data_IF_967478957386
#
_entry.id   IF_967478957386
#
_cell.length_a   1.000
_cell.length_b   1.000
_cell.length_c   1.000
_cell.angle_alpha   90.00
_cell.angle_beta   90.00
_cell.angle_gamma   90.00
#
_symmetry.space_group_name_H-M   'P 1'
#
loop_
_entity.id
_entity.type
_entity.pdbx_description
1 polymer ?
#
# COMPACT_ATOMS: atom_id res chain seq x y z
N UNK A 1 -16.17 2.41 -15.39
CA UNK A 1 -15.93 1.95 -13.70
C UNK A 1 -16.59 1.06 -13.54
N UNK A 2 -15.76 -0.24 -13.28
CA UNK A 2 -16.50 -1.48 -12.71
C UNK A 2 -17.42 -1.49 -11.57
N UNK A 3 -18.84 -1.86 -10.99
CA UNK A 3 -19.45 -1.55 -10.24
C UNK A 3 -19.62 -2.58 -9.06
N UNK A 4 -19.96 -2.47 -7.88
CA UNK A 4 -20.36 -2.99 -6.90
C UNK A 4 -21.38 -4.09 -7.35
N UNK A 5 -22.39 -3.87 -8.16
CA UNK A 5 -23.00 -5.05 -8.68
C UNK A 5 -22.82 -5.92 -9.51
N UNK A 6 -22.22 -5.44 -10.70
CA UNK A 6 -20.86 -6.60 -11.40
C UNK A 6 -20.39 -7.22 -10.48
N UNK A 7 -19.50 -7.09 -9.56
CA UNK A 7 -18.47 -7.71 -8.57
C UNK A 7 -19.75 -8.87 -7.85
N UNK A 8 -21.13 -8.14 -7.06
CA UNK A 8 -21.21 -9.28 -6.75
C UNK A 8 -22.50 -10.85 -7.73
N UNK A 9 -22.66 -9.70 -8.91
CA UNK A 9 -23.09 -10.96 -10.01
C UNK A 9 -22.03 -12.16 -10.21
N UNK A 10 -20.60 -11.88 -10.27
CA UNK A 10 -19.22 -12.80 -10.21
C UNK A 10 -19.47 -13.67 -9.05
N UNK A 11 -19.30 -13.11 -7.84
CA UNK A 11 -19.89 -13.42 -6.95
C UNK A 11 -20.63 -14.63 -6.35
N UNK A 12 -21.86 -14.23 -6.87
CA UNK A 12 -23.23 -14.92 -7.02
C UNK A 12 -23.00 -16.35 -7.44
N UNK A 13 -21.73 -16.71 -8.62
CA UNK A 13 -21.54 -17.80 -9.34
C UNK A 13 -20.50 -18.84 -8.58
N UNK A 14 -19.74 -18.19 -7.77
CA UNK A 14 -19.13 -18.91 -6.78
C UNK A 14 -19.11 -20.01 -5.83
N UNK A 15 -18.35 -21.20 -6.16
CA UNK A 15 -18.46 -21.85 -4.91
C UNK A 15 -18.19 -21.02 -3.51
N UNK A 16 -18.63 -20.63 -2.91
CA UNK A 16 -17.88 -20.37 -1.53
C UNK A 16 -17.50 -21.39 -0.44
N UNK A 17 -17.25 -22.59 -0.53
CA UNK A 17 -16.50 -23.61 -0.07
C UNK A 17 -15.28 -23.85 -1.11
N UNK A 18 -15.12 -23.19 -1.80
CA UNK A 18 -13.88 -23.66 -3.04
C UNK A 18 -13.11 -22.11 -2.99
N UNK A 19 -13.02 -20.67 -2.19
CA UNK A 19 -12.72 -19.55 -2.46
C UNK A 19 -11.18 -19.86 -2.76
N UNK A 20 -10.24 -19.34 -3.55
CA UNK A 20 -9.14 -19.32 -3.28
C UNK A 20 -8.65 -18.01 -3.79
N UNK A 21 -7.08 -18.21 -2.56
CA UNK A 21 -6.78 -16.54 -2.62
C UNK A 21 -5.39 -16.47 -3.55
N UNK A 22 -5.57 -15.32 -4.39
CA UNK A 22 -4.86 -14.84 -5.61
C UNK A 22 -3.84 -13.39 -5.21
N UNK A 23 -2.87 -13.48 -5.67
CA UNK A 23 -2.49 -12.22 -5.85
C UNK A 23 -1.09 -12.67 -7.19
N UNK A 24 -0.22 -11.27 -7.44
CA UNK A 24 0.57 -11.83 -8.47
C UNK A 24 2.16 -11.98 -7.57
N UNK A 25 2.65 -12.72 -8.06
CA UNK A 25 4.38 -13.04 -7.55
C UNK A 25 5.04 -11.95 -7.46
N UNK A 26 5.05 -10.80 -6.27
CA UNK A 26 5.34 -9.77 -5.93
C UNK A 26 5.46 -9.56 -4.56
N UNK A 27 6.29 -8.31 -4.34
CA UNK A 27 5.96 -7.65 -3.34
C UNK A 27 5.82 -8.32 -1.72
N UNK A 28 4.34 -8.16 -0.98
CA UNK A 28 3.88 -9.26 -0.52
C UNK A 28 2.91 -10.38 -0.75
N UNK A 29 3.79 -11.35 -1.56
CA UNK A 29 2.87 -12.45 -1.89
C UNK A 29 3.12 -13.81 -1.33
N UNK A 30 4.36 -13.57 -0.79
CA UNK A 30 5.00 -14.87 0.34
C UNK A 30 4.06 -14.51 1.36
N UNK A 31 3.98 -13.71 2.66
CA UNK A 31 2.96 -13.51 3.78
C UNK A 31 1.55 -13.89 3.08
N UNK A 32 1.00 -13.01 1.90
CA UNK A 32 -0.39 -13.26 1.89
C UNK A 32 -0.28 -14.72 1.27
N UNK A 33 0.24 -15.61 0.61
CA UNK A 33 0.18 -17.35 0.67
C UNK A 33 0.38 -17.79 1.35
N UNK A 34 1.49 -17.52 2.59
CA UNK A 34 1.65 -17.81 4.12
C UNK A 34 0.52 -17.60 5.15
N UNK A 35 0.07 -16.59 5.12
CA UNK A 35 -1.60 -16.20 6.17
C UNK A 35 -2.90 -17.03 4.92
N UNK A 36 -3.26 -17.36 4.09
CA UNK A 36 -4.08 -17.41 3.37
C UNK A 36 -3.69 -19.09 3.05
N UNK A 37 -3.02 -19.74 3.31
CA UNK A 37 -2.70 -21.12 4.02
C UNK A 37 -3.15 -21.64 5.88
N UNK A 38 -2.49 -20.33 6.38
CA UNK A 38 -2.77 -20.81 7.49
C UNK A 38 -4.13 -21.10 8.03
N UNK A 39 -5.01 -19.85 7.20
CA UNK A 39 -6.59 -20.05 7.21
C UNK A 39 -7.24 -21.19 6.82
N UNK A 40 -6.41 -21.72 5.92
CA UNK A 40 -7.09 -22.85 5.44
C UNK A 40 -7.59 -22.72 3.63
N UNK A 41 -7.03 -21.48 3.75
CA UNK A 41 -7.56 -21.63 1.50
C UNK A 41 -6.49 -21.82 0.96
N UNK A 42 -6.98 -22.80 -0.67
CA UNK A 42 -6.08 -22.36 -1.42
C UNK A 42 -5.47 -21.52 -2.69
N UNK A 43 -3.88 -21.57 -2.38
CA UNK A 43 -3.57 -20.33 -3.11
C UNK A 43 -2.89 -20.06 -4.45
N UNK A 44 -3.12 -19.20 -5.23
CA UNK A 44 -2.53 -19.16 -6.72
C UNK A 44 -2.25 -18.03 -6.68
N UNK A 45 -0.91 -18.53 -7.71
CA UNK A 45 -0.14 -17.14 -7.99
C UNK A 45 0.14 -17.09 -9.23
N UNK A 46 -0.21 -15.84 -9.67
CA UNK A 46 0.65 -14.82 -11.10
C UNK A 46 1.71 -14.78 -11.04
N UNK A 47 2.51 -15.30 -11.69
CA UNK A 47 4.01 -15.08 -11.43
C UNK A 47 4.82 -15.37 -13.19
N UNK A 48 5.63 -14.26 -13.15
CA UNK A 48 6.27 -14.42 -14.41
C UNK A 48 7.50 -15.80 -14.00
N UNK A 49 7.79 -16.04 -15.36
CA UNK A 49 8.81 -17.42 -15.16
C UNK A 49 10.10 -17.37 -14.40
N UNK A 50 11.03 -16.06 -14.42
CA UNK A 50 11.85 -15.37 -13.80
C UNK A 50 11.63 -15.66 -12.11
N UNK A 51 10.55 -15.49 -11.51
CA UNK A 51 9.91 -15.59 -10.67
C UNK A 51 9.79 -16.69 -9.57
N UNK A 52 9.29 -17.33 -10.50
CA UNK A 52 8.77 -18.85 -10.06
C UNK A 52 9.92 -20.19 -8.97
N UNK A 53 10.75 -19.74 -8.96
CA UNK A 53 12.28 -20.10 -8.27
C UNK A 53 11.74 -19.74 -7.13
N UNK A 54 11.51 -18.70 -7.02
CA UNK A 54 11.55 -17.96 -5.83
C UNK A 54 10.51 -18.61 -4.40
N UNK A 55 9.50 -18.26 -4.94
CA UNK A 55 8.21 -18.76 -4.44
C UNK A 55 8.02 -20.39 -4.35
N UNK A 56 8.74 -21.38 -5.75
CA UNK A 56 8.83 -22.33 -5.04
C UNK A 56 9.79 -22.92 -4.13
N UNK A 57 10.53 -21.94 -3.53
CA UNK A 57 11.56 -22.15 -2.53
C UNK A 57 10.97 -21.72 -1.06
N UNK A 58 9.93 -21.47 -0.71
CA UNK A 58 9.22 -21.50 0.78
C UNK A 58 8.50 -22.47 0.84
N UNK A 59 8.38 -23.43 1.60
CA UNK A 59 7.57 -24.27 1.31
C UNK A 59 5.69 -23.73 2.42
N UNK A 60 5.94 -23.27 3.04
CA UNK A 60 4.97 -22.54 3.67
C UNK A 60 4.41 -21.19 3.61
N UNK A 61 4.83 -20.28 2.33
CA UNK A 61 4.77 -19.57 1.52
C UNK A 61 4.15 -19.89 0.05
N UNK A 62 4.73 -21.07 -0.50
CA UNK A 62 4.49 -21.52 -2.08
C UNK A 62 2.97 -21.11 -2.24
N UNK A 63 2.46 -20.79 -3.55
CA UNK A 63 1.33 -20.86 -3.82
C UNK A 63 0.55 -22.47 -4.10
N UNK A 64 -0.55 -23.01 -3.82
CA UNK A 64 -0.94 -24.46 -4.34
C UNK A 64 -0.75 -24.95 -5.86
N UNK A 65 -1.16 -23.29 -6.78
CA UNK A 65 -0.68 -23.33 -8.30
C UNK A 65 -0.54 -22.17 -8.78
N UNK A 66 0.39 -22.49 -9.33
CA UNK A 66 1.61 -21.37 -10.20
C UNK A 66 0.58 -21.21 -11.50
N UNK A 67 0.35 -19.91 -11.98
CA UNK A 67 -0.10 -19.18 -13.43
C UNK A 67 1.06 -18.74 -13.86
N UNK A 68 1.47 -19.07 -15.22
CA UNK A 68 2.60 -18.73 -15.49
C UNK A 68 2.41 -17.39 -16.38
N UNK A 69 2.83 -16.35 -17.05
CA UNK A 69 2.35 -15.03 -17.47
C UNK A 69 3.76 -14.57 -18.03
N UNK A 70 3.83 -13.87 -19.34
CA UNK A 70 5.01 -13.55 -19.62
C UNK A 70 5.37 -11.72 -19.16
N UNK A 71 3.78 -11.21 -18.56
CA UNK A 71 3.55 -9.94 -18.19
C UNK A 71 2.58 -9.78 -17.54
N UNK A 72 2.62 -9.16 -16.37
CA UNK A 72 1.74 -9.27 -14.98
C UNK A 72 0.24 -8.37 -16.03
N UNK A 73 0.27 -7.36 -16.87
CA UNK A 73 -0.70 -7.22 -17.20
C UNK A 73 -1.47 -7.73 -18.30
N UNK A 74 -1.01 -9.05 -18.26
CA UNK A 74 -2.12 -10.43 -19.14
C UNK A 74 -2.99 -10.41 -18.35
N UNK A 75 -3.24 -10.32 -16.60
CA UNK A 75 -3.93 -10.46 -16.12
C UNK A 75 -5.59 -9.39 -16.37
N UNK A 76 -5.65 -9.30 -17.54
CA UNK A 76 -6.55 -7.57 -17.87
C UNK A 76 -7.43 -8.79 -19.24
N UNK A 77 -6.74 -9.45 -19.64
CA UNK A 77 -7.38 -10.72 -20.63
C UNK A 77 -8.52 -10.94 -20.03
N UNK A 78 -9.62 -11.26 -20.86
CA UNK A 78 -10.68 -11.03 -20.43
C UNK A 78 -10.82 -13.04 -20.35
N UNK A 79 -10.12 -13.70 -21.11
CA UNK A 79 -9.98 -14.94 -21.18
C UNK A 79 -9.58 -16.00 -19.73
N UNK A 80 -8.32 -15.02 -19.43
CA UNK A 80 -7.13 -15.15 -18.57
C UNK A 80 -8.48 -14.84 -16.86
N UNK A 81 -9.23 -13.71 -17.24
CA UNK A 81 -10.12 -13.18 -15.47
C UNK A 81 -11.68 -14.56 -15.96
N UNK A 82 -11.76 -15.18 -16.97
CA UNK A 82 -12.14 -16.39 -16.65
C UNK A 82 -12.08 -17.40 -15.49
N UNK A 83 -10.60 -17.77 -16.10
CA UNK A 83 -9.77 -18.94 -15.48
C UNK A 83 -9.90 -18.84 -14.47
N UNK A 84 -9.38 -17.03 -13.62
CA UNK A 84 -9.76 -17.18 -12.44
C UNK A 84 -10.58 -17.12 -11.78
N UNK A 85 -12.09 -16.73 -12.71
CA UNK A 85 -13.54 -16.63 -11.85
C UNK A 85 -13.86 -18.03 -11.41
N UNK A 86 -13.72 -19.17 -12.85
CA UNK A 86 -13.55 -20.47 -12.84
C UNK A 86 -12.93 -21.20 -11.70
N UNK A 87 -12.24 -20.32 -11.17
CA UNK A 87 -11.02 -21.30 -10.00
C UNK A 87 -11.38 -20.44 -8.15
N UNK A 88 -12.72 -19.93 -8.81
CA UNK A 88 -13.56 -18.72 -7.23
C UNK A 88 -12.41 -17.58 -6.81
N UNK A 89 -11.90 -17.33 -7.31
CA UNK A 89 -10.36 -16.61 -6.97
C UNK A 89 -10.66 -14.88 -6.41
N UNK A 90 -10.40 -14.88 -5.53
CA UNK A 90 -10.19 -13.33 -4.62
C UNK A 90 -8.87 -12.99 -4.64
N UNK A 91 -9.07 -11.72 -5.58
CA UNK A 91 -7.93 -11.04 -5.75
C UNK A 91 -6.94 -10.07 -4.36
N UNK A 92 -5.93 -10.52 -3.49
CA UNK A 92 -5.46 -9.55 -3.10
C UNK A 92 -4.71 -8.38 -3.84
N UNK A 93 -4.70 -7.52 -3.63
CA UNK A 93 -3.96 -6.13 -4.38
C UNK A 93 -2.72 -5.64 -3.48
N UNK A 94 -1.80 -5.77 -3.91
CA UNK A 94 -0.41 -4.81 -3.53
C UNK A 94 0.07 -4.45 -4.31
N UNK A 95 1.09 -3.44 -3.89
CA UNK A 95 1.97 -2.37 -4.43
C UNK A 95 2.39 -2.69 -5.76
N UNK A 96 2.88 -3.70 -6.10
CA UNK A 96 3.21 -3.92 -7.07
C UNK A 96 2.04 -4.20 -8.30
N UNK A 97 0.75 -5.08 -7.41
CA UNK A 97 -0.33 -5.19 -8.47
C UNK A 97 -0.87 -3.89 -9.17
N UNK A 98 -0.67 -2.57 -8.21
CA UNK A 98 -1.54 -1.62 -8.66
C UNK A 98 -0.26 -1.23 -9.74
N UNK A 99 1.09 -1.48 -9.38
CA UNK A 99 1.68 -1.13 -10.76
C UNK A 99 1.95 -1.37 -12.05
N UNK A 100 1.70 -2.55 -12.12
CA UNK A 100 1.87 -3.88 -12.94
C UNK A 100 0.61 -3.47 -13.95
N UNK A 101 -0.58 -3.60 -13.43
CA UNK A 101 -1.95 -3.63 -13.62
C UNK A 101 -2.05 -2.31 -13.94
N UNK A 102 -2.08 -1.49 -13.50
CA UNK A 102 -2.35 0.19 -13.69
C UNK A 102 -3.73 0.75 -12.63
N UNK A 103 -3.84 1.43 -11.99
CA UNK A 103 -5.23 1.55 -11.17
C UNK A 103 -6.66 2.13 -11.90
N UNK A 104 -6.46 2.72 -13.08
CA UNK A 104 -7.28 2.84 -14.22
C UNK A 104 -8.06 1.80 -14.73
N UNK A 105 -6.99 0.44 -15.45
CA UNK A 105 -7.04 -0.65 -15.75
C UNK A 105 -7.94 -1.38 -14.46
N UNK A 106 -7.36 -1.81 -13.75
CA UNK A 106 -8.55 -2.00 -12.43
C UNK A 106 -9.70 -1.68 -12.11
N UNK A 107 -9.83 -0.72 -11.99
CA UNK A 107 -11.29 0.57 -11.98
C UNK A 107 -11.95 -0.12 -12.84
N UNK A 108 -11.57 -0.43 -14.23
CA UNK A 108 -12.95 -0.25 -15.78
C UNK A 108 -12.57 -1.28 -15.96
N UNK A 109 -11.38 -2.58 -16.01
CA UNK A 109 -11.34 -3.86 -16.82
C UNK A 109 -11.55 -4.86 -16.26
N UNK A 110 -10.94 -4.94 -14.88
CA UNK A 110 -10.49 -5.76 -14.09
C UNK A 110 -11.63 -6.67 -13.26
N UNK A 111 -12.25 -7.18 -13.85
CA UNK A 111 -13.79 -7.66 -13.59
C UNK A 111 -13.49 -9.25 -12.31
N UNK A 112 -12.47 -9.75 -11.93
CA UNK A 112 -12.16 -10.64 -11.20
C UNK A 112 -12.64 -10.05 -9.63
N UNK A 113 -13.35 -10.61 -8.38
CA UNK A 113 -13.76 -9.97 -7.30
C UNK A 113 -12.12 -10.20 -6.43
N UNK A 114 -12.13 -8.54 -5.87
CA UNK A 114 -10.72 -8.27 -5.13
C UNK A 114 -11.08 -7.64 -3.72
N UNK A 115 -10.37 -8.17 -3.08
CA UNK A 115 -10.21 -8.03 -1.84
C UNK A 115 -10.11 -6.03 -1.28
N UNK A 116 -10.86 -5.72 -0.49
CA UNK A 116 -10.94 -3.68 -0.02
C UNK A 116 -12.25 -3.28 -1.18
N UNK A 117 -11.34 -2.08 -0.84
CA UNK A 117 -12.34 -1.16 -1.79
C UNK A 117 -11.35 -1.02 -3.25
N UNK A 118 -11.80 -1.57 -4.41
CA UNK A 118 -11.30 -1.11 -5.63
C UNK A 118 -11.22 1.20 -5.56
N UNK A 119 -12.10 1.54 -5.42
CA UNK A 119 -11.88 3.08 -5.29
C UNK A 119 -10.59 3.68 -4.70
N UNK A 120 -10.23 2.98 -3.32
CA UNK A 120 -9.66 3.26 -2.21
C UNK A 120 -7.87 3.38 -2.99
N UNK A 121 -7.66 2.37 -4.26
CA UNK A 121 -6.19 2.38 -5.27
C UNK A 121 -6.53 3.15 -6.19
N UNK A 122 -7.55 3.69 -5.97
CA UNK A 122 -7.64 5.06 -7.31
C UNK A 122 -7.45 6.62 -5.98
N UNK A 123 -7.80 6.61 -4.93
CA UNK A 123 -7.55 7.60 -4.50
C UNK A 123 -6.02 7.51 -4.19
N UNK A 124 -5.43 6.35 -3.56
CA UNK A 124 -3.98 6.07 -3.24
C UNK A 124 -3.00 6.80 -4.57
N UNK A 125 -3.96 6.22 -5.33
CA UNK A 125 -3.38 6.56 -7.01
C UNK A 125 -2.72 8.14 -7.69
N UNK A 126 -3.85 8.95 -6.99
CA UNK A 126 -3.77 10.44 -7.32
C UNK A 126 -3.35 11.25 -6.35
N UNK A 127 -2.44 12.02 -6.56
CA UNK A 127 -1.84 12.62 -5.01
C UNK A 127 -2.39 14.15 -4.54
N UNK A 128 -3.92 14.38 -5.61
CA UNK A 128 -4.45 15.34 -5.23
C UNK A 128 -5.82 15.07 -4.05
N UNK A 129 -6.06 13.76 -4.91
CA UNK A 129 -6.94 13.00 -3.87
C UNK A 129 -6.66 12.61 -2.77
N UNK A 130 -5.12 11.68 -2.48
CA UNK A 130 -4.51 11.03 -1.55
C UNK A 130 -4.35 12.47 -0.50
N UNK A 131 -4.14 13.50 -0.84
CA UNK A 131 -3.78 14.92 -0.50
C UNK A 131 -5.25 15.20 0.78
N UNK A 132 -6.17 15.30 -0.16
CA UNK A 132 -7.76 15.80 -0.01
C UNK A 132 -8.08 14.69 1.04
N UNK A 133 -8.02 13.68 1.35
CA UNK A 133 -7.70 12.76 1.99
C UNK A 133 -7.42 12.74 3.07
N UNK A 134 -5.97 12.62 3.05
CA UNK A 134 -5.22 12.93 4.55
C UNK A 134 -5.66 14.52 5.26
N UNK A 135 -5.59 15.54 4.84
CA UNK A 135 -5.86 16.58 5.04
C UNK A 135 -7.66 16.80 5.48
N UNK A 136 -8.82 15.86 5.06
CA UNK A 136 -10.34 15.66 5.35
C UNK A 136 -10.05 14.98 6.96
N UNK A 137 -9.28 13.71 6.74
CA UNK A 137 -8.79 13.40 8.22
C UNK A 137 -8.21 13.93 9.50
N UNK A 138 -7.96 15.53 9.00
CA UNK A 138 -7.28 16.01 9.85
C UNK A 138 -5.81 15.72 10.27
N UNK A 139 -5.17 15.56 9.83
CA UNK A 139 -3.90 15.21 9.51
C UNK A 139 -2.55 15.95 8.85
N UNK A 140 -1.88 16.21 10.22
CA UNK A 140 -0.59 17.30 9.29
C UNK A 140 0.32 16.59 8.00
N UNK A 141 0.33 17.74 7.12
CA UNK A 141 0.69 17.20 6.10
C UNK A 141 2.28 18.02 5.65
N UNK A 142 3.42 18.10 5.21
CA UNK A 142 4.31 19.15 4.49
C UNK A 142 3.04 20.08 4.13
N UNK A 143 3.81 21.23 3.57
CA UNK A 143 3.76 22.00 2.90
C UNK A 143 3.49 22.29 1.92
N UNK A 144 2.73 22.10 1.00
CA UNK A 144 2.85 22.64 -0.62
C UNK A 144 2.80 23.73 -0.94
N UNK A 145 4.26 24.33 -1.90
CA UNK A 145 4.65 25.05 -2.36
C UNK A 145 3.79 25.36 -3.70
N UNK A 146 3.22 26.60 -4.21
CA UNK A 146 2.46 26.99 -5.34
C UNK A 146 3.45 26.87 -6.76
N UNK A 147 4.46 27.86 -6.17
CA UNK A 147 5.58 27.95 -7.32
C UNK A 147 6.98 27.86 -7.08
N UNK A 148 7.68 27.62 -8.11
CA UNK A 148 9.60 27.80 -7.68
C UNK A 148 9.97 28.98 -7.00
N UNK A 149 9.27 30.16 -6.93
CA UNK A 149 9.80 31.27 -6.56
C UNK A 149 9.56 31.39 -4.90
N UNK A 150 8.84 30.63 -4.44
CA UNK A 150 8.58 30.28 -2.90
C UNK A 150 9.32 29.67 -2.57
N UNK A 151 10.51 28.73 -2.91
CA UNK A 151 11.16 28.16 -2.22
C UNK A 151 12.52 29.12 -1.91
N UNK A 152 12.44 28.94 -0.41
CA UNK A 152 13.27 29.55 0.41
C UNK A 152 14.27 28.56 1.42
N UNK A 153 14.41 27.48 1.13
CA UNK A 153 15.13 26.41 2.31
C UNK A 153 14.78 25.10 1.16
N UNK A 154 15.25 23.93 1.56
CA UNK A 154 15.16 22.16 0.95
C UNK A 154 14.00 22.43 0.55
N UNK A 155 13.62 21.58 -0.22
CA UNK A 155 12.62 21.13 -0.78
C UNK A 155 12.69 20.19 -1.36
N UNK A 156 11.36 18.89 -1.29
CA UNK A 156 11.25 17.74 -2.09
C UNK A 156 10.59 17.93 -3.47
N UNK A 157 10.72 17.49 -4.75
CA UNK A 157 10.07 18.07 -6.11
C UNK A 157 9.62 16.79 -6.62
N UNK A 158 8.52 16.25 -6.21
CA UNK A 158 8.13 14.50 -6.87
C UNK A 158 7.16 14.76 -8.23
N UNK A 159 7.54 13.89 -8.72
CA UNK A 159 6.68 13.61 -10.38
C UNK A 159 5.97 12.65 -9.80
N UNK A 160 4.40 12.90 -10.98
CA UNK A 160 3.42 12.18 -11.31
C UNK A 160 3.84 10.35 -10.89
N UNK A 161 3.53 9.92 -10.34
CA UNK A 161 3.59 8.56 -10.51
C UNK A 161 4.58 7.70 -9.43
N UNK A 162 4.28 6.49 -9.03
CA UNK A 162 4.95 5.75 -7.80
C UNK A 162 6.39 5.17 -8.79
N UNK A 163 7.21 5.93 -8.94
CA UNK A 163 8.77 5.46 -9.48
C UNK A 163 9.66 5.12 -8.64
N UNK A 164 9.36 4.41 -7.44
CA UNK A 164 9.91 3.98 -6.94
C UNK A 164 11.48 4.48 -6.51
N UNK A 165 11.85 5.45 -5.22
CA UNK A 165 13.19 6.52 -5.09
C UNK A 165 13.50 7.40 -6.59
N UNK A 166 13.19 7.43 -7.35
CA UNK A 166 13.44 7.75 -8.75
C UNK A 166 12.32 8.95 -8.98
N UNK A 167 11.53 9.00 -8.27
CA UNK A 167 10.44 9.84 -9.03
C UNK A 167 10.40 11.26 -8.08
N UNK A 168 11.66 11.97 -7.37
CA UNK A 168 12.00 12.92 -7.02
C UNK A 168 13.37 13.39 -7.22
N UNK A 169 13.19 15.00 -6.39
CA UNK A 169 14.47 15.57 -6.12
C UNK A 169 14.50 16.27 -4.90
N UNK A 170 15.63 16.75 -4.63
CA UNK A 170 15.46 18.09 -3.46
C UNK A 170 16.50 19.67 -4.07
N UNK A 171 16.01 20.04 -3.88
CA UNK A 171 16.35 21.79 -4.04
C UNK A 171 16.62 22.53 -2.67
N UNK A 172 16.97 23.84 -3.03
CA UNK A 172 17.61 24.51 -1.77
C UNK A 172 16.56 25.46 -2.15
N UNK A 173 16.58 26.25 -3.76
CA UNK A 173 16.73 27.45 -4.05
C UNK A 173 15.74 27.05 -5.57
N UNK A 174 14.94 28.13 -6.40
CA UNK A 174 14.05 28.34 -7.28
C UNK A 174 15.25 27.94 -8.61
N UNK A 175 16.41 28.44 -8.80
CA UNK A 175 17.65 28.26 -9.48
C UNK A 175 17.76 26.93 -9.49
N UNK A 176 18.35 26.32 -8.22
CA UNK A 176 18.47 24.88 -8.52
C UNK A 176 16.82 24.23 -9.08
N UNK A 177 16.03 24.68 -8.94
CA UNK A 177 14.97 23.97 -9.39
C UNK A 177 15.40 24.00 -10.84
N UNK A 178 14.96 24.77 -11.55
CA UNK A 178 15.15 25.17 -12.79
C UNK A 178 15.74 24.44 -13.68
N UNK A 179 17.66 24.10 -12.93
CA UNK A 179 18.53 23.81 -13.26
C UNK A 179 18.70 21.87 -13.47
N UNK A 180 18.41 21.94 -11.99
CA UNK A 180 17.80 20.20 -11.90
C UNK A 180 16.45 19.47 -12.82
N UNK A 181 15.42 20.07 -13.28
CA UNK A 181 14.83 20.27 -13.87
C UNK A 181 15.19 19.70 -15.56
N UNK A 182 15.87 20.73 -15.88
CA UNK A 182 16.41 20.48 -17.04
C UNK A 182 17.50 19.89 -17.36
N UNK A 183 17.88 19.40 -16.47
CA UNK A 183 19.47 18.18 -16.48
C UNK A 183 18.30 16.65 -16.77
N UNK A 184 17.05 16.51 -15.68
CA UNK A 184 16.19 15.30 -15.71
C UNK A 184 15.69 15.24 -16.84
N UNK A 185 15.51 16.84 -17.88
CA UNK A 185 14.24 16.59 -18.95
C UNK A 185 15.32 15.91 -20.17
N UNK A 186 16.42 16.92 -19.91
CA UNK A 186 17.27 16.08 -21.09
C UNK A 186 17.80 14.98 -20.73
N UNK A 187 18.37 14.51 -19.75
CA UNK A 187 18.80 13.16 -19.48
C UNK A 187 17.38 11.96 -20.04
N UNK A 188 16.40 12.40 -20.49
CA UNK A 188 15.25 11.52 -20.75
C UNK A 188 14.55 10.70 -19.04
N UNK A 189 15.13 11.35 -17.76
CA UNK A 189 14.40 10.63 -16.58
C UNK A 189 12.63 11.25 -16.44
N UNK A 190 12.70 12.58 -17.35
CA UNK A 190 11.53 13.32 -16.81
C UNK A 190 11.09 13.35 -17.71
N UNK A 191 9.35 13.11 -18.81
CA UNK A 191 9.15 13.52 -19.84
C UNK A 191 8.53 15.05 -19.94
N UNK A 192 8.68 15.82 -21.11
CA UNK A 192 8.29 17.08 -21.01
C UNK A 192 6.54 17.32 -20.24
N UNK A 193 5.68 16.27 -21.12
CA UNK A 193 4.38 15.82 -20.50
C UNK A 193 4.00 16.22 -18.71
N UNK A 194 5.16 15.70 -17.80
CA UNK A 194 5.18 15.61 -16.99
C UNK A 194 5.27 17.04 -15.96
N UNK A 195 6.33 17.70 -16.41
CA UNK A 195 6.80 19.12 -15.95
C UNK A 195 5.61 19.69 -15.37
N UNK A 196 4.76 19.81 -16.08
CA UNK A 196 3.47 20.42 -15.77
C UNK A 196 2.42 19.71 -14.03
N UNK A 197 2.94 18.45 -14.06
CA UNK A 197 2.18 18.08 -13.20
C UNK A 197 3.39 17.79 -11.37
N UNK A 198 4.20 18.97 -11.86
CA UNK A 198 5.27 18.30 -10.56
C UNK A 198 4.82 19.13 -9.10
N UNK A 199 4.76 18.16 -8.49
CA UNK A 199 4.24 19.20 -6.83
C UNK A 199 5.58 19.83 -6.12
N UNK A 200 5.75 20.27 -5.86
CA UNK A 200 6.80 21.41 -4.62
C UNK A 200 6.39 20.77 -3.43
N UNK A 201 7.44 20.34 -2.34
CA UNK A 201 6.46 20.48 -1.26
C UNK A 201 8.05 20.02 0.30
N UNK A 202 7.81 20.82 1.11
CA UNK A 202 8.21 20.59 2.48
C UNK A 202 9.35 19.57 2.30
N UNK A 203 10.70 19.59 2.93
CA UNK A 203 11.80 18.75 3.12
C UNK A 203 11.70 18.70 5.06
N UNK A 204 11.17 17.43 5.19
CA UNK A 204 11.13 17.33 6.59
C UNK A 204 12.14 16.71 7.02
N UNK A 205 12.57 16.87 8.07
CA UNK A 205 13.75 16.15 8.78
C UNK A 205 12.99 15.95 10.03
N UNK A 206 13.29 14.20 10.26
CA UNK A 206 12.40 13.65 11.49
C UNK A 206 12.64 12.27 11.24
N UNK A 207 12.31 11.07 12.36
CA UNK A 207 11.94 9.95 12.40
C UNK A 207 10.92 9.16 11.79
N UNK A 208 10.86 8.63 10.65
CA UNK A 208 10.03 8.04 9.79
C UNK A 208 9.78 7.17 10.53
N UNK A 209 8.10 6.69 10.53
CA UNK A 209 7.31 5.75 11.14
C UNK A 209 6.50 5.01 9.85
N UNK A 210 5.98 3.86 9.84
CA UNK A 210 5.10 3.48 9.30
C UNK A 210 4.18 2.54 10.07
N UNK A 211 3.30 3.03 9.82
CA UNK A 211 2.40 2.16 11.09
C UNK A 211 1.09 1.89 10.03
N UNK A 212 1.23 0.17 9.98
CA UNK A 212 0.39 -0.62 9.42
C UNK A 212 -1.07 -0.46 10.18
N UNK A 213 -2.21 -0.63 9.31
CA UNK A 213 -3.41 -0.73 10.25
C UNK A 213 -4.16 -2.02 9.50
N UNK A 214 -4.93 -2.27 10.34
CA UNK A 214 -6.59 -2.94 8.93
C UNK A 214 -7.92 -2.26 9.65
N UNK A 215 -8.59 -2.19 8.80
CA UNK A 215 -10.05 -1.85 8.90
C UNK A 215 -10.76 -2.93 9.04
N UNK A 216 -11.68 -3.89 9.84
CA UNK A 216 -12.08 -4.88 10.16
C UNK A 216 -13.82 -4.34 10.13
N UNK A 217 -14.90 -5.02 9.51
CA UNK A 217 -16.14 -4.48 9.09
C UNK A 217 -16.57 -5.76 10.51
N UNK A 218 -16.06 -7.07 10.74
CA UNK A 218 -16.47 -8.05 11.62
C UNK A 218 -15.92 -8.45 12.54
N UNK A 219 -14.56 -7.78 13.05
CA UNK A 219 -14.01 -7.77 14.21
C UNK A 219 -14.29 -6.45 15.39
N UNK A 220 -14.80 -7.09 16.42
CA UNK A 220 -14.47 -5.95 17.33
C UNK A 220 -13.44 -5.89 18.07
N UNK A 221 -12.36 -6.41 18.07
CA UNK A 221 -11.17 -5.71 18.60
C UNK A 221 -10.51 -4.30 18.30
N UNK A 222 -9.81 -3.44 18.19
CA UNK A 222 -9.36 -1.71 17.91
C UNK A 222 -10.62 -0.96 18.45
N UNK A 223 -10.28 0.15 17.74
CA UNK A 223 -10.55 1.18 18.06
C UNK A 223 -12.12 1.61 16.92
N UNK A 224 -13.20 1.99 17.13
CA UNK A 224 -14.06 2.21 16.21
C UNK A 224 -13.90 3.07 15.67
N UNK A 225 -14.35 2.79 14.40
CA UNK A 225 -14.73 3.96 13.27
C UNK A 225 -15.81 3.26 12.08
N UNK A 226 -16.29 3.88 11.70
CA UNK A 226 -17.50 4.04 10.82
C UNK A 226 -18.56 2.49 11.37
N UNK A 227 -18.40 1.59 10.78
CA UNK A 227 -19.18 0.34 11.05
C UNK A 227 -18.45 -0.71 11.92
N UNK A 228 -17.31 -0.30 11.97
CA UNK A 228 -16.19 -1.60 12.37
C UNK A 228 -15.19 -0.77 13.21
N UNK A 229 -13.94 -1.77 12.95
CA UNK A 229 -12.67 -1.44 14.12
C UNK A 229 -11.37 -1.48 13.31
N UNK A 230 -10.80 -0.60 13.57
CA UNK A 230 -9.47 -0.01 13.15
C UNK A 230 -8.28 -0.65 14.45
N UNK A 231 -7.64 -1.71 13.38
CA UNK A 231 -6.81 -2.38 14.21
C UNK A 231 -5.09 -2.11 13.84
N UNK A 232 -4.09 -1.69 15.26
CA UNK A 232 -2.95 -1.84 14.29
C UNK A 232 -1.92 -2.95 14.55
N UNK A 233 -1.42 -3.37 13.32
CA UNK A 233 -1.07 -4.91 13.41
C UNK A 233 0.57 -4.94 12.96
N UNK A 234 1.12 -3.55 13.08
CA UNK A 234 2.99 -3.53 13.34
C UNK A 234 3.14 -1.82 12.99
N UNK A 235 4.67 -2.00 13.11
CA UNK A 235 5.18 0.01 12.40
C UNK A 235 6.60 -1.28 12.01
N UNK A 236 6.79 -0.29 10.75
CA UNK A 236 8.31 -0.82 10.54
C UNK A 236 9.03 0.94 9.94
N UNK A 237 10.43 0.68 9.81
CA UNK A 237 10.69 1.73 9.63
C UNK A 237 11.73 1.21 7.84
N UNK A 238 11.94 1.79 6.84
CA UNK A 238 12.32 1.66 5.75
C UNK A 238 13.81 1.74 5.48
N UNK A 239 14.67 0.78 5.21
CA UNK A 239 16.22 0.91 4.96
C UNK A 239 16.36 1.21 3.57
N UNK A 240 16.88 2.47 3.28
CA UNK A 240 17.27 3.25 2.31
C UNK A 240 18.81 3.61 2.31
N UNK A 241 19.41 3.93 0.92
CA UNK A 241 20.93 4.15 0.90
C UNK A 241 21.44 5.26 1.32
N UNK A 242 20.32 6.04 1.71
CA UNK A 242 20.46 7.53 2.44
C UNK A 242 20.66 7.49 3.86
N UNK A 243 20.20 6.26 4.55
CA UNK A 243 20.38 5.86 5.59
C UNK A 243 21.96 6.18 6.52
N UNK A 244 22.77 4.69 5.48
CA UNK A 244 24.06 4.42 5.68
C UNK A 244 25.18 5.37 5.66
N UNK A 245 24.46 6.56 4.82
CA UNK A 245 25.53 8.05 4.13
C UNK A 245 25.61 9.07 5.68
N UNK A 246 24.12 9.11 6.17
CA UNK A 246 24.43 9.96 7.59
C UNK A 246 25.15 9.13 8.87
N UNK A 247 25.67 8.10 8.96
CA UNK A 247 26.48 7.15 9.49
C UNK A 247 28.15 7.70 9.91
N UNK A 248 28.10 8.74 9.37
CA UNK A 248 29.77 9.26 10.22
C UNK A 248 30.67 9.73 8.73
N UNK A 249 29.92 10.44 7.37
CA UNK A 249 30.40 10.32 6.56
C UNK A 249 30.38 12.30 6.51
N UNK A 250 31.49 12.97 6.48
CA UNK A 250 31.05 14.63 6.77
C UNK A 250 30.85 15.13 4.94
N UNK A 251 30.61 14.30 4.15
CA UNK A 251 30.63 14.45 2.34
C UNK A 251 30.44 13.13 2.18
N UNK A 252 28.93 13.27 1.88
CA UNK A 252 28.30 12.07 1.19
C UNK A 252 28.33 12.71 -0.27
N UNK A 253 29.02 11.17 -1.17
CA UNK A 253 28.41 11.41 -2.66
C UNK A 253 27.36 11.15 -2.94
N UNK A 254 27.16 12.46 -4.12
CA UNK A 254 25.46 11.96 -4.47
C UNK A 254 24.96 11.13 -5.30
N UNK A 255 25.59 10.06 -5.07
CA UNK A 255 24.79 8.60 -5.77
C UNK A 255 24.39 8.27 -4.61
N UNK A 256 24.84 8.30 -3.07
CA UNK A 256 23.91 7.73 -2.03
C UNK A 256 22.91 8.63 -1.85
N UNK A 257 22.66 9.61 -2.26
CA UNK A 257 21.26 10.41 -2.19
C UNK A 257 20.30 9.82 -2.65
N UNK A 258 19.77 8.52 -2.42
CA UNK A 258 19.22 7.33 -2.98
C UNK A 258 18.40 6.33 -2.01
N UNK A 259 16.65 7.09 -2.53
CA UNK A 259 15.74 6.70 -1.38
C UNK A 259 15.00 5.83 -1.63
N UNK A 260 16.04 4.67 -2.53
CA UNK A 260 15.21 3.28 -3.00
C UNK A 260 15.12 2.13 -1.76
N UNK A 261 13.73 1.79 -1.25
CA UNK A 261 13.86 0.92 -0.19
C UNK A 261 14.33 -0.36 -0.43
N UNK A 262 15.39 -0.32 0.34
CA UNK A 262 15.90 -1.93 0.02
C UNK A 262 15.37 -3.13 1.37
N UNK A 263 14.92 -2.66 2.62
CA UNK A 263 14.79 -3.50 2.76
C UNK A 263 13.65 -2.44 4.28
N UNK A 264 13.07 -3.54 5.11
CA UNK A 264 12.57 -2.93 5.95
C UNK A 264 12.73 -3.40 7.93
N UNK A 265 12.20 -2.91 8.58
CA UNK A 265 13.20 -2.77 10.16
C UNK A 265 11.70 -2.66 11.11
N UNK A 266 11.33 -3.92 11.55
CA UNK A 266 10.60 -3.67 13.18
C UNK A 266 10.39 -2.45 14.16
N UNK A 267 9.97 -2.01 14.17
CA UNK A 267 9.76 -0.97 14.96
C UNK A 267 8.49 -0.76 16.03
N UNK A 268 8.70 -0.59 17.40
CA UNK A 268 7.99 -0.13 18.87
C UNK A 268 8.39 0.99 19.23
N UNK A 269 7.08 1.50 18.48
CA UNK A 269 6.62 3.26 19.67
C UNK A 269 6.80 3.27 20.51
N UNK A 270 7.00 4.89 20.96
CA UNK A 270 6.78 4.42 22.95
C UNK A 270 5.15 4.72 23.22
N UNK A 271 4.84 4.34 24.09
CA UNK A 271 3.24 4.11 23.95
C UNK A 271 2.88 5.51 24.43
N UNK A 272 3.44 6.50 25.01
CA UNK A 272 2.99 7.95 25.24
C UNK A 272 2.60 8.39 23.66
N UNK A 273 2.61 7.78 22.41
CA UNK A 273 2.85 8.30 21.05
C UNK A 273 1.68 7.44 20.24
N UNK A 274 1.38 6.11 21.08
CA UNK A 274 0.29 5.39 20.42
C UNK A 274 -1.41 6.04 20.11
N UNK A 275 -1.48 6.87 21.44
CA UNK A 275 -2.68 7.34 21.43
C UNK A 275 -2.94 8.33 19.53
N UNK A 276 -2.14 9.22 19.83
CA UNK A 276 -2.04 10.10 18.37
C UNK A 276 -2.02 8.80 17.34
N UNK A 277 -1.27 7.72 16.48
CA UNK A 277 -1.15 7.07 15.78
C UNK A 277 -2.06 6.45 15.79
N UNK A 278 -2.97 5.82 16.81
CA UNK A 278 -4.03 4.73 16.63
C UNK A 278 -5.96 5.97 16.09
N UNK A 279 -5.55 7.16 16.30
CA UNK A 279 -6.52 7.90 16.31
C UNK A 279 -6.28 8.44 14.72
N UNK A 280 -5.33 8.73 14.26
CA UNK A 280 -4.78 8.62 12.63
C UNK A 280 -5.80 7.41 11.76
N UNK A 281 -5.39 6.30 12.28
CA UNK A 281 -6.27 5.25 11.74
C UNK A 281 -7.50 5.27 11.50
N UNK A 282 -8.52 5.72 12.69
CA UNK A 282 -9.47 5.95 13.01
C UNK A 282 -9.90 7.42 12.07
N UNK A 283 -9.47 8.25 11.83
CA UNK A 283 -9.52 9.17 11.20
C UNK A 283 -9.77 9.08 9.64
N UNK A 284 -8.63 8.70 9.06
CA UNK A 284 -8.71 8.19 8.01
C UNK A 284 -9.61 7.24 7.17
N UNK A 285 -9.93 6.45 8.01
CA UNK A 285 -11.32 5.27 8.16
C UNK A 285 -12.31 6.55 7.75
N UNK A 286 -12.41 7.27 8.46
CA UNK A 286 -14.06 8.14 9.06
C UNK A 286 -14.12 8.82 7.61
N UNK A 287 -12.65 9.60 7.37
CA UNK A 287 -12.93 10.45 6.00
C UNK A 287 -12.76 9.47 4.77
N UNK A 288 -12.55 8.30 4.54
CA UNK A 288 -12.51 7.98 3.63
C UNK A 288 -14.34 7.12 3.36
N UNK A 289 -14.68 6.99 4.14
CA UNK A 289 -16.08 6.97 3.91
C UNK A 289 -17.08 7.54 3.47
N UNK A 290 -16.69 9.07 3.90
CA UNK A 290 -17.27 10.17 3.45
C UNK A 290 -16.90 10.52 2.22
N UNK A 291 -15.75 10.39 1.43
CA UNK A 291 -14.75 10.40 0.09
C UNK A 291 -15.11 10.09 -0.47
N UNK A 292 -15.15 8.71 -0.19
CA UNK A 292 -15.33 7.66 -1.21
C UNK A 292 -16.33 6.34 -0.97
N UNK A 293 -17.35 6.26 -0.82
CA UNK A 293 -18.40 5.31 0.25
C UNK A 293 -18.04 3.66 -0.59
N UNK A 294 -17.73 2.66 -0.10
CA UNK A 294 -18.17 2.88 1.75
C UNK A 294 -16.46 2.77 2.30
N UNK A 295 -15.63 3.30 1.80
CA UNK A 295 -14.53 3.67 2.30
C UNK A 295 -13.33 2.90 2.34
N UNK A 296 -12.51 3.04 3.28
CA UNK A 296 -11.22 2.00 2.82
C UNK A 296 -11.80 0.71 3.54
N UNK A 297 -11.26 -0.57 3.24
CA UNK A 297 -11.56 -1.73 3.49
C UNK A 297 -10.34 -2.35 3.85
N UNK A 298 -10.07 -3.18 4.95
CA UNK A 298 -8.52 -4.20 5.42
C UNK A 298 -8.05 -3.54 4.99
N UNK A 299 -6.53 -3.63 5.09
CA UNK A 299 -5.03 -3.14 5.38
C UNK A 299 -4.68 -1.88 4.49
N UNK A 300 -4.05 -0.95 5.33
CA UNK A 300 -3.26 0.10 4.94
C UNK A 300 -2.53 0.66 5.51
N UNK A 301 -1.61 1.80 5.68
CA UNK A 301 -0.65 1.78 5.69
C UNK A 301 -0.39 3.81 5.83
N UNK A 302 -0.15 4.24 6.80
CA UNK A 302 0.22 6.02 7.01
C UNK A 302 1.89 5.96 6.92
N UNK A 303 2.53 7.18 5.72
CA UNK A 303 3.93 7.55 5.81
C UNK A 303 4.27 8.18 6.44
N UNK A 304 4.96 8.08 7.47
CA UNK A 304 5.01 9.68 8.71
C UNK A 304 6.37 9.81 8.76
N UNK A 305 6.47 11.22 9.00
CA UNK A 305 7.77 11.51 9.98
C UNK A 305 7.26 12.24 11.61
N UNK A 306 7.78 11.64 12.26
CA UNK A 306 7.73 12.27 13.39
C UNK A 306 9.29 13.77 13.68
N UNK A 307 8.42 14.82 13.42
CA UNK A 307 9.68 15.92 13.83
C UNK A 307 9.33 16.58 15.11
N UNK A 308 10.18 16.92 15.27
CA UNK A 308 10.34 17.73 17.17
C UNK A 308 9.69 18.66 17.85
N UNK A 309 9.21 19.36 16.82
CA UNK A 309 8.04 20.46 16.62
C UNK A 309 7.36 20.34 16.67
N UNK A 310 6.81 19.33 15.22
CA UNK A 310 5.32 19.40 15.11
C UNK A 310 5.33 18.28 15.11
N UNK A 311 5.36 16.78 16.07
CA UNK A 311 4.85 16.10 16.12
C UNK A 311 5.08 15.06 14.67
N UNK A 312 3.71 13.92 14.86
CA UNK A 312 3.60 13.26 13.63
C UNK A 312 3.37 14.24 12.25
N UNK A 313 3.64 14.22 10.75
CA UNK A 313 3.79 14.64 9.86
C UNK A 313 3.42 13.20 9.19
N UNK A 314 2.41 13.38 8.05
CA UNK A 314 1.85 12.37 7.58
C UNK A 314 2.23 12.62 5.49
N UNK A 315 2.72 11.80 5.21
CA UNK A 315 3.37 12.70 3.81
C UNK A 315 2.67 11.84 2.78
N UNK A 316 2.25 10.53 3.12
CA UNK A 316 1.24 9.55 2.25
C UNK A 316 0.66 8.29 2.76
N UNK A 317 -0.12 8.06 1.44
CA UNK A 317 -0.95 6.66 2.03
C UNK A 317 -1.10 5.39 1.42
N UNK A 318 -1.11 3.88 2.01
CA UNK A 318 -1.27 3.24 1.59
C UNK A 318 -2.24 2.53 1.21
N UNK A 319 -3.43 3.16 0.62
CA UNK A 319 -4.37 1.60 0.93
C UNK A 319 -4.59 0.64 0.47
N UNK A 320 -3.67 -0.57 0.84
CA UNK A 320 -3.76 -1.95 0.78
C UNK A 320 -2.60 -2.60 1.53
N UNK A 321 -1.85 -3.90 1.36
CA UNK A 321 -0.81 -4.22 2.21
C UNK A 321 0.21 -3.62 1.53
N UNK A 322 0.95 -3.53 2.66
CA UNK A 322 2.62 -2.98 2.21
C UNK A 322 3.38 -3.79 2.25
N UNK A 323 5.30 -3.65 1.90
CA UNK A 323 6.26 -4.71 2.01
C UNK A 323 6.54 -4.58 3.30
N UNK A 324 6.44 -3.09 4.26
CA UNK A 324 6.98 -3.14 5.51
C UNK A 324 5.97 -3.97 6.52
N UNK A 325 5.22 -4.68 6.16
CA UNK A 325 4.63 -5.70 7.39
C UNK A 325 4.77 -7.51 6.75
N UNK A 326 5.93 -7.48 5.88
CA UNK A 326 6.79 -8.39 5.27
C UNK A 326 7.69 -9.08 6.75
N UNK A 327 7.90 -8.14 7.31
CA UNK A 327 9.14 -7.98 8.48
C UNK A 327 8.36 -8.31 9.94
N UNK A 328 6.53 -8.38 9.45
CA UNK A 328 5.87 -9.23 10.74
C UNK A 328 5.01 -10.49 10.51
N UNK A 329 5.81 -11.26 9.62
CA UNK A 329 5.11 -12.91 8.99
C UNK A 329 4.51 -13.91 10.19
N UNK A 330 5.43 -13.71 11.35
CA UNK A 330 4.93 -14.46 12.46
C UNK A 330 3.77 -13.50 13.47
N UNK A 331 3.79 -12.22 13.18
CA UNK A 331 3.13 -11.05 14.26
C UNK A 331 3.87 -10.25 14.38
N UNK A 332 3.52 -9.17 15.10
CA UNK A 332 4.12 -7.96 15.82
C UNK A 332 3.77 -7.96 17.09
N UNK A 333 4.35 -7.65 18.38
CA UNK A 333 3.93 -7.26 19.36
C UNK A 333 2.65 -6.56 19.25
N UNK A 334 2.34 -5.79 18.79
CA UNK A 334 0.75 -4.96 18.28
C UNK A 334 0.17 -6.51 18.22
N UNK A 335 0.25 -7.18 17.07
CA UNK A 335 -0.93 -8.03 16.57
C UNK A 335 -1.08 -9.44 17.92
N UNK A 336 -0.15 -9.58 18.73
CA UNK A 336 0.48 -10.70 20.15
C UNK A 336 -0.99 -9.88 21.06
N UNK A 337 -1.08 -8.55 20.97
CA UNK A 337 -1.85 -8.18 22.72
C UNK A 337 -3.09 -7.91 21.78
N UNK A 338 -3.56 -8.13 20.44
CA UNK A 338 -5.08 -8.92 20.07
C UNK A 338 -5.48 -9.73 19.76
N UNK A 339 -4.16 -10.78 19.41
CA UNK A 339 -4.52 -11.97 18.75
C UNK A 339 -3.82 -12.83 19.54
N UNK A 340 -4.64 -14.44 20.21
CA UNK A 340 -3.49 -15.45 21.03
C UNK A 340 -2.98 -16.22 19.89
N UNK A 341 -2.49 -15.92 19.08
CA UNK A 341 -1.94 -16.84 17.69
C UNK A 341 -1.20 -15.48 16.65
N UNK A 342 -0.29 -15.93 16.33
CA UNK A 342 0.61 -14.97 15.01
C UNK A 342 -0.39 -14.26 14.28
N UNK A 343 -0.65 -13.39 14.05
CA UNK A 343 -1.18 -12.66 13.16
C UNK A 343 -0.10 -11.74 12.38
N UNK A 344 0.11 -12.05 10.84
CA UNK A 344 0.50 -11.15 9.75
C UNK A 344 -0.62 -10.76 9.48
N UNK A 345 -0.12 -9.53 8.38
CA UNK A 345 -1.19 -8.74 7.42
C UNK A 345 -1.55 -9.44 6.59
N UNK A 346 -0.87 -10.54 6.26
CA UNK A 346 -1.58 -11.62 5.08
C UNK A 346 -2.54 -12.56 5.78
N UNK A 347 -2.16 -13.13 7.05
CA UNK A 347 -2.94 -13.85 7.25
C UNK A 347 -4.22 -13.06 8.07
N UNK A 348 -4.46 -11.59 7.90
CA UNK A 348 -5.42 -11.09 8.95
C UNK A 348 -6.63 -10.65 7.78
N UNK A 349 -5.65 -10.54 6.52
CA UNK A 349 -6.63 -10.34 5.22
C UNK A 349 -7.14 -11.90 4.96
N UNK A 350 -7.22 -13.12 4.88
CA UNK A 350 -7.35 -14.05 5.14
C UNK A 350 -8.42 -14.30 5.79
N UNK A 351 -8.48 -13.85 7.19
CA UNK A 351 -8.82 -14.41 8.19
C UNK A 351 -10.76 -13.22 7.88
N UNK A 352 -10.01 -11.93 7.40
CA UNK A 352 -11.32 -11.35 7.26
C UNK A 352 -12.30 -11.62 5.78
N UNK A 353 -11.71 -12.49 5.07
CA UNK A 353 -12.61 -13.24 4.27
C UNK A 353 -13.15 -14.29 4.48
N UNK A 354 -12.75 -15.34 5.33
CA UNK A 354 -12.74 -16.35 6.38
C UNK A 354 -14.16 -16.00 6.47
N UNK A 355 -14.45 -14.98 7.53
CA UNK A 355 -14.98 -14.14 8.42
C UNK A 355 -16.32 -14.16 7.23
N UNK A 356 -16.21 -13.25 6.19
CA UNK A 356 -17.56 -12.71 5.45
C UNK A 356 -17.89 -14.00 4.43
N UNK A 357 -16.79 -15.16 4.36
CA UNK A 357 -18.04 -16.08 4.36
C UNK A 357 -18.36 -17.12 4.72
N UNK A 358 -18.10 -16.98 5.91
CA UNK A 358 -18.89 -18.10 6.74
C UNK A 358 -20.32 -17.35 7.24
N UNK A 359 -20.39 -15.88 7.15
CA UNK A 359 -21.46 -14.90 7.66
C UNK A 359 -22.29 -14.56 6.78
N UNK A 360 -21.75 -14.91 5.14
CA UNK A 360 -22.44 -14.67 4.04
C UNK A 360 -22.54 -13.45 3.78
N UNK A 361 -21.34 -12.22 4.21
CA UNK A 361 -21.24 -10.93 3.91
C UNK A 361 -19.75 -10.67 3.43
N UNK A 362 -19.41 -11.64 2.53
CA UNK A 362 -17.89 -11.35 1.93
C UNK A 362 -18.40 -10.41 0.54
N UNK A 363 -19.45 -10.21 0.06
CA UNK A 363 -19.47 -8.88 -0.71
C UNK A 363 -19.72 -7.52 -0.50
N UNK A 364 -19.47 -7.29 1.30
CA UNK A 364 -19.15 -6.06 1.95
C UNK A 364 -18.01 -6.05 2.07
N UNK A 365 -16.62 -6.62 1.19
CA UNK A 365 -15.49 -6.73 1.56
C UNK A 365 -15.01 -7.17 0.20
N UNK A 366 -15.33 -6.89 -0.68
CA UNK A 366 -15.33 -7.60 -1.77
C UNK A 366 -15.77 -6.25 -2.76
N UNK A 367 -14.76 -5.89 -3.51
CA UNK A 367 -14.94 -5.31 -4.63
C UNK A 367 -14.55 -5.47 -6.79
#
# INVERSE_FOLDING_TARGET
MISKSDIEEVLSRYNTDKVSICTICSHTALQIFHGARVEGFKTIGICTEDREQLYKSFPQAKPDKIITVEKYSEILDPKFQDILKKNNVVIIPHGSFIEYVGPENISEEFTVPMFGNRQSLAWESDRERQRKWIESAGLIMPCKYKDPSEIDGKVFVKFPGAKGGKGFFTVNSENDFYDELNRRVKSGVIEETDVTKIGIQEFLLGVRYYPHYFYSLFEDSGMAAGKGNVQILGIDRRIEPIDEAYRGLPDVPPEFFDYTVTGNQPVVLRESLLPEVLSFGVNVVDASIKLFPPGIIGAFCLETIYHPSRGFVVFEISARIVAGTNVYAGGSQYSQFTYKEPMSMGRRIAREIKIGLKEQTLSEIIC
#
